data_IF_357128576945
#
_entry.id   IF_357128576945
#
_cell.length_a   1.000
_cell.length_b   1.000
_cell.length_c   1.000
_cell.angle_alpha   90.00
_cell.angle_beta   90.00
_cell.angle_gamma   90.00
#
_symmetry.space_group_name_H-M   'P 1'
#
loop_
_entity.id
_entity.type
_entity.pdbx_description
1 polymer ?
#
# COMPACT_ATOMS: atom_id res chain seq x y z
N UNK A 1 2.30 20.07 14.80
CA UNK A 1 1.71 19.41 13.96
C UNK A 1 2.58 18.91 12.79
N UNK A 2 2.86 17.98 12.34
CA UNK A 2 3.22 17.80 10.70
C UNK A 2 3.20 18.97 10.14
N UNK A 3 4.09 19.37 9.26
CA UNK A 3 2.94 20.25 7.96
C UNK A 3 2.30 19.59 6.87
N UNK A 4 1.32 20.41 6.75
CA UNK A 4 0.39 19.61 5.43
C UNK A 4 1.16 19.64 4.33
N UNK A 5 1.73 18.18 3.82
CA UNK A 5 2.21 18.64 2.38
C UNK A 5 1.20 18.65 1.29
N UNK A 6 -0.11 18.68 1.16
CA UNK A 6 -0.65 19.61 0.41
C UNK A 6 -1.44 20.75 0.64
N UNK A 7 -1.50 21.83 0.26
CA UNK A 7 -2.64 22.86 0.59
C UNK A 7 -3.81 22.41 -0.16
N UNK A 8 -4.62 23.25 0.37
CA UNK A 8 -6.05 22.93 0.14
C UNK A 8 -6.63 22.76 -1.52
N UNK A 9 -7.20 21.91 -2.12
CA UNK A 9 -7.25 21.69 -3.72
C UNK A 9 -5.98 21.63 -3.95
N UNK A 10 -4.83 21.13 -3.80
CA UNK A 10 -3.28 20.54 -4.15
C UNK A 10 -4.21 18.84 -4.40
N UNK A 11 -3.60 18.35 -5.53
CA UNK A 11 -3.54 16.98 -5.18
C UNK A 11 -2.34 15.91 -5.69
N UNK A 12 -2.34 14.68 -5.02
CA UNK A 12 -1.04 13.80 -5.28
C UNK A 12 -0.77 14.05 -6.85
N UNK A 13 0.29 13.71 -7.04
CA UNK A 13 0.89 13.97 -8.73
C UNK A 13 0.64 12.10 -9.19
N UNK A 14 0.91 11.31 -8.45
CA UNK A 14 -0.01 9.73 -9.29
C UNK A 14 0.08 8.96 -7.61
N UNK A 15 -1.28 8.01 -7.99
CA UNK A 15 -1.02 7.30 -6.92
C UNK A 15 -1.38 5.75 -7.37
N UNK A 16 -0.54 4.95 -7.30
CA UNK A 16 -0.89 2.93 -7.56
C UNK A 16 -2.09 2.80 -7.42
N UNK A 17 -2.79 2.07 -8.47
CA UNK A 17 -3.93 1.62 -8.22
C UNK A 17 -4.67 0.27 -9.17
N UNK A 18 -5.12 -0.45 -8.52
CA UNK A 18 -5.58 -1.78 -8.89
C UNK A 18 -7.33 -1.97 -8.18
N UNK A 19 -7.77 -2.24 -9.48
CA UNK A 19 -9.16 -2.01 -8.75
C UNK A 19 -10.23 -3.39 -8.39
N UNK A 20 -9.19 -3.93 -7.90
CA UNK A 20 -9.82 -4.96 -7.04
C UNK A 20 -10.23 -4.80 -5.47
N UNK A 21 -11.69 -5.75 -5.22
CA UNK A 21 -12.35 -4.96 -4.07
C UNK A 21 -12.74 -6.72 -3.08
N UNK A 22 -12.61 -6.43 -1.86
CA UNK A 22 -12.68 -7.36 -1.20
C UNK A 22 -12.00 -8.77 -0.90
N UNK A 23 -13.34 -9.54 -2.08
CA UNK A 23 -12.59 -10.85 -2.70
C UNK A 23 -12.20 -11.32 -3.62
N UNK A 24 -12.11 -10.11 -4.86
CA UNK A 24 -11.42 -9.96 -6.30
C UNK A 24 -9.54 -10.18 -5.97
N UNK A 25 -9.53 -11.25 -6.51
CA UNK A 25 -8.03 -10.85 -6.86
C UNK A 25 -7.59 -11.38 -8.23
N UNK A 26 -6.39 -10.78 -8.32
CA UNK A 26 -5.79 -11.44 -9.70
C UNK A 26 -4.61 -12.61 -9.74
N UNK A 27 -4.92 -13.03 -8.54
CA UNK A 27 -4.37 -14.74 -9.01
C UNK A 27 -5.28 -15.93 -8.90
N UNK A 28 -7.00 -15.35 -9.17
CA UNK A 28 -7.60 -16.34 -9.79
C UNK A 28 -8.19 -15.84 -11.46
N UNK A 29 -8.37 -16.87 -11.65
CA UNK A 29 -8.84 -16.73 -13.10
C UNK A 29 -10.40 -16.71 -13.49
N UNK A 30 -11.14 -16.21 -12.46
CA UNK A 30 -12.49 -15.89 -12.94
C UNK A 30 -12.52 -14.08 -12.30
N UNK A 31 -11.52 -13.55 -11.94
CA UNK A 31 -11.97 -12.23 -11.57
C UNK A 31 -11.95 -11.04 -13.07
N UNK A 32 -13.08 -10.68 -13.08
CA UNK A 32 -13.52 -9.92 -14.06
C UNK A 32 -14.13 -8.88 -13.63
N UNK A 33 -13.41 -7.30 -13.95
CA UNK A 33 -13.76 -6.30 -13.00
C UNK A 33 -14.29 -5.35 -14.04
N UNK A 34 -15.59 -4.49 -13.52
CA UNK A 34 -16.36 -3.87 -14.64
C UNK A 34 -16.30 -2.67 -14.86
N UNK A 35 -16.85 -1.62 -15.81
CA UNK A 35 -16.55 -0.74 -15.94
C UNK A 35 -16.63 0.58 -15.07
N UNK A 36 -18.27 -0.18 -14.55
CA UNK A 36 -18.90 0.44 -13.38
C UNK A 36 -18.02 0.65 -11.79
N UNK A 37 -17.59 -0.71 -11.81
CA UNK A 37 -16.52 -0.59 -10.25
C UNK A 37 -15.38 0.36 -10.80
N UNK A 38 -14.73 0.55 -11.64
CA UNK A 38 -13.60 1.20 -12.14
C UNK A 38 -14.37 2.67 -11.96
N UNK A 39 -14.93 3.06 -12.74
CA UNK A 39 -15.84 4.52 -12.54
C UNK A 39 -16.15 4.88 -11.50
N UNK A 40 -16.52 4.09 -10.20
CA UNK A 40 -16.75 4.53 -9.03
C UNK A 40 -15.65 4.68 -8.46
N UNK A 41 -14.30 4.27 -8.39
CA UNK A 41 -13.13 4.16 -7.73
C UNK A 41 -12.51 5.57 -8.87
N UNK A 42 -12.52 5.58 -9.85
CA UNK A 42 -11.81 6.60 -10.49
C UNK A 42 -12.68 8.29 -9.74
N UNK A 43 -13.86 8.17 -9.84
CA UNK A 43 -14.43 9.40 -9.68
C UNK A 43 -13.67 9.92 -8.10
N UNK A 44 -13.52 8.86 -7.31
CA UNK A 44 -13.22 9.43 -6.04
C UNK A 44 -11.96 10.00 -5.67
N UNK A 45 -10.72 8.76 -6.56
CA UNK A 45 -9.42 9.38 -7.06
C UNK A 45 -9.46 10.37 -7.41
N UNK A 46 -10.21 11.28 -8.56
CA UNK A 46 -10.13 12.06 -9.30
C UNK A 46 -9.81 13.35 -8.48
N UNK A 47 -10.25 13.37 -7.37
CA UNK A 47 -10.56 14.39 -6.20
C UNK A 47 -9.16 14.45 -5.72
N UNK A 48 -8.22 13.53 -5.31
CA UNK A 48 -7.30 13.38 -4.64
C UNK A 48 -6.00 13.12 -5.18
N UNK A 49 -5.89 12.83 -6.33
CA UNK A 49 -5.01 12.47 -7.40
C UNK A 49 -4.91 12.98 -8.44
N UNK A 50 -4.04 13.47 -9.31
CA UNK A 50 -3.72 13.90 -11.43
C UNK A 50 -3.74 12.55 -11.95
N UNK A 51 -3.17 11.81 -10.94
CA UNK A 51 -2.85 10.37 -12.16
C UNK A 51 -3.01 9.11 -10.97
N UNK A 52 -3.12 8.10 -11.82
CA UNK A 52 -3.03 6.99 -11.46
C UNK A 52 -2.42 5.80 -12.36
N UNK A 53 -1.71 5.02 -11.41
CA UNK A 53 -0.62 4.17 -12.03
C UNK A 53 -1.22 2.82 -11.96
N UNK A 54 -0.94 2.33 -13.13
CA UNK A 54 -1.79 0.74 -13.30
C UNK A 54 -0.46 -0.42 -13.33
N UNK A 55 -1.11 -1.27 -13.24
CA UNK A 55 0.40 -2.40 -13.41
C UNK A 55 -0.25 -3.53 -14.43
N UNK A 56 -1.12 -3.39 -15.09
CA UNK A 56 -1.27 -4.63 -15.64
C UNK A 56 -2.91 -4.00 -17.04
N UNK A 57 -3.17 -4.98 -18.00
CA UNK A 57 -3.82 -4.56 -18.65
C UNK A 57 -5.24 -5.75 -18.38
N UNK A 58 -5.56 -7.05 -17.86
CA UNK A 58 -5.77 -7.78 -17.65
C UNK A 58 -7.17 -7.50 -16.78
N UNK A 59 -8.38 -8.45 -16.70
CA UNK A 59 -9.22 -8.46 -15.68
C UNK A 59 -10.11 -7.44 -16.12
N UNK A 60 -9.84 -6.86 -16.99
CA UNK A 60 -11.06 -5.22 -17.43
C UNK A 60 -9.94 -4.14 -16.94
N UNK A 61 -9.19 -4.06 -16.85
CA UNK A 61 -7.90 -2.79 -16.43
C UNK A 61 -7.46 -2.23 -17.97
N UNK A 62 -7.66 -3.13 -18.99
CA UNK A 62 -8.02 -2.57 -19.97
C UNK A 62 -8.70 -1.39 -20.70
N UNK A 63 -10.09 -1.33 -19.64
CA UNK A 63 -11.23 -0.11 -19.63
C UNK A 63 -10.58 1.75 -18.84
N UNK A 64 -9.29 1.10 -17.80
CA UNK A 64 -8.74 2.53 -17.21
C UNK A 64 -8.74 3.46 -17.62
N UNK A 65 -8.04 3.44 -18.81
CA UNK A 65 -7.41 4.61 -19.68
C UNK A 65 -8.55 5.61 -19.99
N UNK A 66 -9.80 4.56 -20.96
CA UNK A 66 -10.92 5.21 -21.42
C UNK A 66 -11.67 6.24 -20.13
N UNK A 67 -11.72 5.15 -19.17
CA UNK A 67 -13.16 6.00 -17.90
C UNK A 67 -11.82 7.16 -17.43
N UNK A 68 -10.54 7.05 -17.23
CA UNK A 68 -9.35 8.11 -16.48
C UNK A 68 -9.73 9.04 -17.21
N UNK A 69 -9.88 8.95 -18.80
CA UNK A 69 -10.18 10.49 -19.80
C UNK A 69 -11.44 11.02 -19.37
N UNK A 70 -12.33 10.43 -18.98
CA UNK A 70 -13.60 11.27 -18.42
C UNK A 70 -13.61 11.55 -16.87
N UNK A 71 -13.26 11.37 -16.14
CA UNK A 71 -12.96 12.32 -14.98
C UNK A 71 -11.55 12.71 -14.72
N UNK A 72 -10.71 13.70 -16.00
CA UNK A 72 -9.57 14.32 -16.36
C UNK A 72 -8.21 13.73 -15.72
N UNK A 73 -8.12 12.12 -14.76
CA UNK A 73 -7.10 11.71 -14.76
C UNK A 73 -6.06 11.58 -15.99
N UNK A 74 -4.77 11.47 -15.51
CA UNK A 74 -3.75 10.93 -16.15
C UNK A 74 -3.41 9.12 -15.79
N UNK A 75 -2.57 8.42 -16.62
CA UNK A 75 -2.39 6.74 -16.47
C UNK A 75 -1.24 6.93 -16.85
N UNK A 76 -0.33 6.25 -16.03
CA UNK A 76 0.86 5.69 -16.36
C UNK A 76 0.27 4.50 -16.11
N UNK A 77 0.34 3.69 -17.64
CA UNK A 77 0.15 2.55 -17.82
C UNK A 77 1.03 1.08 -17.75
N UNK A 78 0.55 0.50 -16.95
CA UNK A 78 1.57 -0.34 -16.59
C UNK A 78 0.91 -1.57 -17.20
N UNK A 79 2.66 -3.02 -17.72
CA UNK A 79 1.72 -3.51 -18.62
C UNK A 79 2.63 -5.11 -17.70
N UNK A 80 1.70 -6.01 -17.43
CA UNK A 80 2.52 -7.23 -16.65
C UNK A 80 3.38 -8.55 -17.36
N UNK A 81 4.86 -7.95 -17.21
CA UNK A 81 5.51 -9.41 -17.31
C UNK A 81 6.26 -10.09 -16.88
N UNK A 82 5.74 -11.35 -17.35
CA UNK A 82 6.42 -12.66 -16.72
C UNK A 82 7.28 -13.41 -17.72
N UNK A 83 7.42 -14.40 -16.88
CA UNK A 83 8.19 -15.76 -17.67
C UNK A 83 7.61 -16.41 -19.02
N UNK A 84 6.16 -16.08 -19.01
CA UNK A 84 5.30 -16.56 -20.27
C UNK A 84 4.82 -15.46 -21.33
N UNK A 85 5.66 -15.89 -22.37
CA UNK A 85 5.74 -14.88 -23.64
C UNK A 85 4.99 -14.71 -24.21
N UNK A 86 3.35 -15.61 -24.01
CA UNK A 86 2.16 -15.24 -25.24
C UNK A 86 1.70 -14.44 -23.54
N UNK A 87 1.49 -14.71 -22.52
CA UNK A 87 1.01 -13.56 -21.99
C UNK A 87 1.71 -12.29 -21.85
N UNK A 88 2.99 -12.29 -21.98
CA UNK A 88 3.29 -11.25 -22.25
C UNK A 88 3.22 -10.29 -23.62
N UNK A 89 3.15 -10.78 -24.46
CA UNK A 89 2.84 -10.24 -25.83
C UNK A 89 1.12 -9.95 -25.48
N UNK A 90 0.17 -10.47 -25.22
CA UNK A 90 -1.49 -9.97 -24.32
C UNK A 90 -1.18 -8.72 -23.80
N UNK A 91 -0.60 -8.67 -22.86
CA UNK A 91 0.14 -7.47 -22.36
C UNK A 91 0.75 -6.18 -23.23
N UNK A 92 1.48 -6.08 -23.75
CA UNK A 92 1.67 -5.73 -25.01
C UNK A 92 1.07 -4.65 -25.75
N UNK A 93 0.95 -5.49 -26.29
CA UNK A 93 -0.06 -5.28 -27.69
C UNK A 93 -1.26 -4.34 -26.94
N UNK A 94 -2.13 -4.98 -25.86
CA UNK A 94 -3.11 -3.92 -25.41
C UNK A 94 -2.58 -2.77 -25.21
N UNK A 95 -1.31 -2.54 -24.14
CA UNK A 95 -0.85 -1.70 -23.52
C UNK A 95 -0.43 -0.42 -24.63
N UNK A 96 0.32 -1.12 -26.25
CA UNK A 96 0.41 -0.03 -27.14
C UNK A 96 -0.59 0.27 -27.66
N UNK A 97 -1.73 -0.66 -28.16
CA UNK A 97 -3.24 0.03 -28.59
C UNK A 97 -3.51 0.94 -27.75
N UNK A 98 -3.88 0.64 -26.49
CA UNK A 98 -4.28 1.82 -25.28
C UNK A 98 -3.28 2.71 -25.23
N UNK A 99 -1.91 3.03 -25.69
CA UNK A 99 -1.03 4.58 -25.44
C UNK A 99 -1.15 5.06 -26.97
N UNK A 100 -1.45 4.67 -27.81
CA UNK A 100 -1.80 4.73 -29.07
C UNK A 100 -3.18 5.46 -29.54
N UNK A 101 -4.02 5.28 -28.89
CA UNK A 101 -5.91 5.30 -28.49
C UNK A 101 -6.11 6.32 -27.31
N UNK A 102 -4.80 6.54 -26.60
CA UNK A 102 -5.46 7.44 -25.51
C UNK A 102 -3.98 8.31 -25.13
N UNK A 103 -3.19 9.05 -26.20
CA UNK A 103 -2.08 9.64 -26.16
C UNK A 103 -2.07 11.08 -24.81
N UNK A 104 -3.23 11.84 -24.72
CA UNK A 104 -3.86 12.79 -23.85
C UNK A 104 -4.19 12.32 -22.86
N UNK A 105 -4.21 10.85 -22.69
CA UNK A 105 -4.85 10.21 -20.65
C UNK A 105 -3.47 9.69 -20.61
N UNK A 106 -2.86 8.77 -21.18
CA UNK A 106 -1.48 7.88 -21.07
C UNK A 106 -0.67 8.60 -20.99
N UNK A 107 0.01 9.52 -20.13
CA UNK A 107 1.28 10.41 -20.18
C UNK A 107 2.13 9.21 -19.70
N UNK A 108 2.93 8.00 -19.40
CA UNK A 108 3.79 6.64 -19.21
C UNK A 108 3.48 5.33 -20.39
N UNK A 109 4.34 5.11 -20.59
CA UNK A 109 3.77 2.95 -20.19
C UNK A 109 5.34 3.11 -19.72
N UNK A 110 4.71 2.11 -18.32
CA UNK A 110 5.71 1.63 -17.49
C UNK A 110 5.96 0.01 -17.98
N UNK A 111 6.93 -0.38 -18.55
CA UNK A 111 7.31 -1.99 -19.85
C UNK A 111 7.74 -2.84 -18.27
N UNK A 112 6.67 -3.85 -17.37
CA UNK A 112 6.95 -4.37 -16.71
C UNK A 112 7.11 -3.81 -15.03
N UNK A 113 6.39 -4.42 -14.06
CA UNK A 113 6.75 -4.11 -12.48
C UNK A 113 7.59 -5.57 -11.78
N UNK A 114 9.00 -4.92 -11.06
CA UNK A 114 10.09 -6.02 -10.65
C UNK A 114 10.33 -7.06 -11.51
N UNK A 115 10.14 -7.05 -12.87
CA UNK A 115 10.66 -8.36 -13.45
C UNK A 115 12.04 -8.82 -12.98
N UNK A 116 12.54 -8.00 -12.84
CA UNK A 116 14.14 -8.73 -12.27
C UNK A 116 14.17 -9.00 -10.63
N UNK A 117 13.45 -8.29 -10.17
CA UNK A 117 13.19 -8.45 -8.97
C UNK A 117 12.97 -9.91 -8.69
N UNK A 118 12.01 -10.41 -9.24
CA UNK A 118 11.07 -11.43 -9.58
C UNK A 118 12.17 -12.86 -10.15
N UNK A 119 12.85 -12.48 -10.79
CA UNK A 119 13.81 -13.19 -11.59
C UNK A 119 12.77 -13.59 -12.79
N UNK A 120 11.79 -13.34 -13.27
CA UNK A 120 11.06 -13.36 -14.48
C UNK A 120 11.69 -13.69 -15.93
N UNK A 121 12.40 -12.42 -16.10
CA UNK A 121 13.18 -12.49 -17.35
C UNK A 121 14.56 -11.80 -17.32
N UNK A 122 15.84 -12.07 -17.96
CA UNK A 122 16.67 -11.84 -17.99
C UNK A 122 16.72 -10.11 -18.15
N UNK A 123 17.75 -9.39 -17.68
CA UNK A 123 18.46 -7.64 -17.96
C UNK A 123 18.00 -7.56 -19.80
N UNK A 124 18.55 -8.26 -20.43
CA UNK A 124 18.73 -7.91 -21.81
C UNK A 124 17.46 -8.41 -22.34
N UNK A 125 16.57 -9.11 -22.27
CA UNK A 125 15.72 -9.23 -22.59
C UNK A 125 14.27 -8.31 -22.54
N UNK A 126 14.52 -8.30 -21.47
CA UNK A 126 13.59 -6.91 -20.44
C UNK A 126 13.80 -5.36 -21.30
N UNK A 127 15.52 -4.71 -21.36
CA UNK A 127 15.69 -3.98 -22.30
C UNK A 127 15.41 -4.24 -23.40
N UNK A 128 15.41 -5.44 -24.34
CA UNK A 128 15.14 -5.39 -25.49
C UNK A 128 13.62 -5.37 -25.65
N UNK A 129 12.66 -5.95 -24.81
CA UNK A 129 11.49 -5.46 -24.85
C UNK A 129 11.06 -4.15 -24.47
N UNK A 130 11.62 -3.56 -23.80
CA UNK A 130 11.82 -2.18 -23.57
C UNK A 130 11.54 -1.17 -24.55
N UNK A 131 12.96 -1.67 -25.62
CA UNK A 131 12.83 -0.66 -26.86
C UNK A 131 11.63 -0.75 -27.74
N UNK A 132 11.50 -2.10 -27.94
CA UNK A 132 10.21 -2.73 -29.05
C UNK A 132 8.77 -1.87 -28.21
N UNK A 133 8.95 -1.78 -27.63
CA UNK A 133 7.53 -1.06 -26.83
C UNK A 133 7.62 0.47 -27.21
N UNK A 134 8.41 1.36 -27.14
CA UNK A 134 8.93 2.60 -27.02
C UNK A 134 8.83 3.13 -28.74
N UNK A 135 9.35 1.67 -29.30
CA UNK A 135 9.05 2.59 -31.05
C UNK A 135 8.19 2.33 -31.26
N UNK A 136 6.89 1.61 -30.72
CA UNK A 136 5.29 1.40 -30.80
C UNK A 136 4.68 2.73 -30.59
N UNK A 137 4.74 3.26 -29.19
CA UNK A 137 3.67 4.72 -28.88
C UNK A 137 4.41 5.59 -28.62
N UNK A 138 3.76 6.85 -28.84
CA UNK A 138 3.88 7.92 -28.98
C UNK A 138 3.92 8.55 -27.35
N UNK A 139 4.26 8.12 -26.37
CA UNK A 139 4.48 8.86 -25.34
C UNK A 139 5.61 7.88 -24.36
N UNK A 140 6.29 8.55 -23.61
CA UNK A 140 7.59 8.14 -22.48
C UNK A 140 7.60 6.66 -22.12
N UNK A 141 8.59 6.20 -22.11
CA UNK A 141 8.45 4.54 -22.06
C UNK A 141 9.47 3.93 -20.36
N UNK A 142 8.96 3.78 -19.61
CA UNK A 142 9.74 3.66 -18.61
C UNK A 142 9.60 2.09 -17.56
N UNK A 143 10.66 1.29 -17.10
CA UNK A 143 10.61 0.39 -15.91
C UNK A 143 10.17 0.40 -14.85
N UNK A 144 9.89 -0.46 -13.91
CA UNK A 144 9.73 -0.30 -12.87
C UNK A 144 10.08 -1.30 -11.86
N UNK A 145 11.00 -0.84 -10.72
CA UNK A 145 11.36 -2.00 -9.98
C UNK A 145 12.73 -1.47 -8.50
N UNK A 146 12.52 -1.99 -7.75
CA UNK A 146 13.52 -2.03 -6.52
C UNK A 146 14.89 -1.30 -6.60
N UNK A 147 15.18 -0.03 -5.93
CA UNK A 147 16.23 0.47 -6.79
C UNK A 147 17.60 0.39 -6.69
N UNK A 148 17.96 -1.13 -6.23
CA UNK A 148 19.80 -1.96 -6.44
C UNK A 148 19.64 -2.92 -7.66
N UNK A 149 17.98 -3.10 -8.47
CA UNK A 149 18.18 -3.46 -9.78
C UNK A 149 18.67 -2.40 -10.68
N UNK A 150 18.16 -1.18 -10.63
CA UNK A 150 18.75 -0.05 -11.25
C UNK A 150 19.90 0.31 -11.31
N UNK A 151 20.80 0.34 -10.14
CA UNK A 151 21.87 -0.11 -9.89
C UNK A 151 22.69 -0.88 -10.91
N UNK A 152 22.30 -2.46 -10.59
CA UNK A 152 23.02 -3.28 -10.96
C UNK A 152 22.62 -3.43 -12.88
N UNK A 153 21.85 -3.17 -13.20
CA UNK A 153 21.80 -3.30 -14.72
C UNK A 153 21.47 -1.96 -15.38
N UNK A 154 22.68 -1.32 -15.90
CA UNK A 154 22.36 -0.38 -17.09
C UNK A 154 22.33 -0.37 -18.37
N UNK A 155 22.14 -1.57 -18.78
CA UNK A 155 21.70 -1.51 -20.34
C UNK A 155 19.75 -1.73 -19.77
N UNK A 156 19.38 -1.87 -18.97
CA UNK A 156 17.89 -1.41 -18.25
C UNK A 156 17.29 0.27 -18.43
N UNK A 157 18.70 0.72 -17.76
CA UNK A 157 18.29 2.16 -17.55
C UNK A 157 19.00 3.08 -18.93
N UNK A 158 19.42 2.04 -19.86
CA UNK A 158 19.94 2.94 -21.27
C UNK A 158 18.51 3.21 -22.04
N UNK A 159 17.53 1.37 -21.63
CA UNK A 159 16.26 1.89 -22.76
C UNK A 159 15.60 2.75 -22.49
N UNK A 160 15.12 3.04 -21.29
CA UNK A 160 13.67 3.62 -20.77
C UNK A 160 14.28 5.21 -21.27
N UNK A 161 12.99 5.99 -20.98
CA UNK A 161 13.26 7.31 -21.28
C UNK A 161 13.31 7.97 -19.75
N UNK A 162 12.49 7.50 -18.79
CA UNK A 162 13.13 8.23 -17.20
C UNK A 162 13.36 6.55 -16.41
N UNK A 163 13.91 6.86 -14.82
CA UNK A 163 14.41 5.60 -14.06
C UNK A 163 12.89 6.24 -13.22
N UNK A 164 12.30 4.68 -12.98
CA UNK A 164 11.16 4.33 -12.07
C UNK A 164 11.49 3.81 -11.10
N UNK A 165 11.52 4.08 -9.67
CA UNK A 165 12.31 3.00 -9.14
C UNK A 165 10.78 2.64 -7.40
N UNK A 166 11.21 1.98 -6.82
CA UNK A 166 10.43 1.68 -5.59
C UNK A 166 11.64 1.86 -4.58
N UNK A 167 10.98 2.49 -3.40
CA UNK A 167 11.66 2.75 -2.30
C UNK A 167 10.79 2.74 -1.42
N UNK A 168 10.52 1.28 -0.45
CA UNK A 168 9.39 0.63 0.80
C UNK A 168 10.40 0.72 1.57
N UNK A 169 10.70 1.29 2.55
CA UNK A 169 11.59 1.44 3.73
C UNK A 169 11.16 0.36 4.89
N UNK A 170 9.68 -0.09 4.74
CA UNK A 170 9.49 -1.04 5.43
C UNK A 170 9.90 -2.28 4.91
N UNK A 171 9.90 -2.56 3.53
CA UNK A 171 10.70 -3.61 3.12
C UNK A 171 11.75 -3.91 3.06
N UNK A 172 12.80 -2.92 3.16
CA UNK A 172 13.91 -2.91 3.40
C UNK A 172 14.94 -4.08 3.89
N UNK A 173 15.79 -4.90 3.28
CA UNK A 173 16.59 -5.78 4.47
C UNK A 173 17.01 -5.35 5.70
N UNK A 174 17.28 -4.26 5.81
CA UNK A 174 17.24 -3.89 7.04
C UNK A 174 15.97 -2.56 7.32
N UNK A 175 15.06 -3.25 7.67
CA UNK A 175 13.31 -2.44 7.89
C UNK A 175 13.95 -0.96 8.97
N UNK A 176 13.61 -0.23 7.87
CA UNK A 176 13.61 1.50 8.47
C UNK A 176 12.35 1.85 9.67
N UNK A 177 12.77 2.61 10.31
CA UNK A 177 11.65 3.17 11.40
C UNK A 177 11.07 4.11 10.73
N UNK A 178 9.85 4.23 10.33
CA UNK A 178 8.94 5.25 9.67
C UNK A 178 9.37 6.95 9.88
N UNK A 179 10.28 7.29 11.43
CA UNK A 179 10.74 8.54 11.83
C UNK A 179 11.87 9.03 10.69
N UNK A 180 12.66 7.80 10.14
CA UNK A 180 13.49 7.87 9.26
C UNK A 180 13.12 7.59 7.72
N UNK A 181 11.99 7.32 7.30
CA UNK A 181 11.52 6.59 6.22
C UNK A 181 11.47 7.90 4.98
N UNK A 182 11.22 9.37 5.26
CA UNK A 182 11.53 10.26 4.36
C UNK A 182 13.08 10.58 4.34
N UNK A 183 14.06 10.43 4.92
CA UNK A 183 15.78 10.60 4.99
C UNK A 183 16.11 9.14 4.12
N UNK A 184 15.24 8.11 4.17
CA UNK A 184 16.13 7.52 3.79
C UNK A 184 15.28 7.21 2.67
N UNK A 185 14.64 7.15 2.03
CA UNK A 185 13.59 7.73 0.81
C UNK A 185 15.01 8.86 -0.24
N UNK A 186 14.72 9.76 0.82
CA UNK A 186 15.98 10.49 -0.39
C UNK A 186 17.44 10.52 -0.21
N UNK A 187 18.19 9.71 0.40
CA UNK A 187 19.13 9.44 0.17
C UNK A 187 19.77 8.00 -0.80
N UNK A 188 18.79 7.17 -1.01
CA UNK A 188 18.11 6.31 -2.09
C UNK A 188 17.73 7.32 -3.31
N UNK A 189 17.20 7.78 -3.68
CA UNK A 189 16.83 8.85 -4.68
C UNK A 189 17.87 9.40 -4.86
N UNK A 190 18.96 10.02 -4.64
CA UNK A 190 20.09 10.81 -4.46
C UNK A 190 20.98 9.89 -4.93
N UNK A 191 21.08 8.84 -4.94
CA UNK A 191 21.87 7.71 -5.06
C UNK A 191 21.70 7.59 -6.48
N UNK A 192 20.27 7.39 -7.01
CA UNK A 192 20.08 7.06 -8.19
C UNK A 192 20.09 8.23 -9.49
N UNK A 193 19.60 9.43 -8.36
CA UNK A 193 20.27 10.83 -9.54
C UNK A 193 21.11 10.71 -9.81
N UNK A 194 22.24 10.39 -8.98
CA UNK A 194 24.08 10.51 -9.24
C UNK A 194 24.43 9.81 -10.19
N UNK A 195 23.76 8.21 -9.91
CA UNK A 195 24.58 6.80 -10.80
C UNK A 195 23.05 7.25 -12.17
N UNK A 196 22.14 8.34 -12.42
CA UNK A 196 21.94 8.38 -13.74
C UNK A 196 21.81 9.61 -14.26
N UNK A 197 22.53 10.19 -14.24
CA UNK A 197 22.71 11.65 -14.26
C UNK A 197 22.54 11.99 -16.16
N UNK A 198 21.79 12.96 -16.07
CA UNK A 198 20.99 13.61 -17.22
C UNK A 198 18.87 12.72 -17.68
N UNK A 199 19.45 11.42 -16.40
CA UNK A 199 17.56 11.15 -17.05
C UNK A 199 17.07 11.43 -15.16
N UNK A 200 15.67 11.47 -15.85
CA UNK A 200 14.81 12.11 -14.94
C UNK A 200 14.45 11.10 -13.43
N UNK A 201 14.85 10.79 -12.51
CA UNK A 201 14.55 9.70 -11.27
C UNK A 201 12.65 9.88 -10.80
N UNK A 202 11.97 8.94 -10.72
CA UNK A 202 10.76 9.31 -10.36
C UNK A 202 10.43 7.94 -9.34
N UNK A 203 9.96 8.48 -7.79
CA UNK A 203 9.25 7.43 -7.14
C UNK A 203 8.58 6.81 -7.49
N UNK A 204 8.82 5.27 -8.18
CA UNK A 204 7.68 4.27 -8.38
C UNK A 204 6.38 4.04 -7.58
N UNK A 205 6.88 3.63 -6.08
CA UNK A 205 6.61 2.78 -5.43
C UNK A 205 6.95 3.78 -3.91
N UNK A 206 6.09 4.45 -2.90
CA UNK A 206 6.56 4.32 -1.83
C UNK A 206 5.38 4.96 -0.76
N UNK A 207 5.61 4.37 0.35
CA UNK A 207 4.30 4.27 1.06
C UNK A 207 4.42 3.52 2.69
N UNK A 208 3.82 2.83 2.80
CA UNK A 208 3.57 2.59 4.60
C UNK A 208 2.17 1.86 4.91
N UNK A 209 2.33 0.64 5.74
CA UNK A 209 1.30 -0.12 5.77
C UNK A 209 0.67 0.36 7.30
N UNK A 210 -0.69 0.67 6.93
CA UNK A 210 -1.38 0.73 8.31
C UNK A 210 -1.79 0.19 9.41
N UNK A 211 -1.49 -1.07 9.27
CA UNK A 211 -1.49 -2.07 9.94
C UNK A 211 -0.78 -3.81 9.92
N UNK A 212 -0.95 -4.58 9.91
CA UNK A 212 0.01 -5.73 10.61
C UNK A 212 0.70 -6.08 11.52
N UNK A 213 1.38 -6.94 11.15
CA UNK A 213 3.06 -7.29 11.91
C UNK A 213 4.34 -6.26 11.99
N UNK A 214 4.83 -5.73 12.79
CA UNK A 214 6.21 -4.97 12.90
C UNK A 214 7.12 -5.82 12.22
N UNK A 215 8.10 -5.34 11.47
CA UNK A 215 9.69 -5.49 10.78
C UNK A 215 10.40 -4.76 12.09
N UNK A 216 10.97 -5.58 12.99
CA UNK A 216 12.00 -4.62 13.91
C UNK A 216 11.80 -3.47 14.24
N UNK A 217 12.28 -2.27 13.75
CA UNK A 217 12.04 -1.08 13.65
C UNK A 217 11.13 -0.27 13.41
N UNK A 218 9.91 -1.38 12.37
CA UNK A 218 8.91 -0.59 11.20
C UNK A 218 7.91 -1.07 11.79
N UNK A 219 7.08 -0.08 12.24
CA UNK A 219 5.43 -0.48 12.74
C UNK A 219 4.63 0.05 11.86
N UNK A 220 3.81 -0.83 11.33
CA UNK A 220 2.48 -0.65 10.84
C UNK A 220 1.67 0.18 11.70
N UNK A 221 0.90 1.38 11.11
CA UNK A 221 0.19 1.50 12.23
C UNK A 221 -0.40 3.26 11.16
N UNK A 222 -1.71 3.31 11.64
CA UNK A 222 -2.25 4.38 11.01
C UNK A 222 -1.59 5.59 11.43
N UNK A 223 -1.11 5.85 11.94
CA UNK A 223 -0.22 7.25 12.66
C UNK A 223 1.06 7.18 12.05
N UNK A 224 1.86 6.00 11.59
CA UNK A 224 3.20 6.19 10.74
C UNK A 224 2.76 5.65 9.16
N UNK A 225 1.39 5.73 9.07
CA UNK A 225 1.33 5.19 7.55
C UNK A 225 1.67 7.15 7.26
N UNK A 226 0.43 7.85 7.61
CA UNK A 226 0.03 9.12 7.64
C UNK A 226 1.53 9.89 8.12
N UNK A 227 2.31 9.20 9.03
CA UNK A 227 3.48 10.12 8.76
C UNK A 227 4.69 10.26 7.59
N UNK A 228 4.78 8.94 7.24
CA UNK A 228 5.80 8.16 5.97
C UNK A 228 5.18 9.27 4.71
N UNK A 229 3.80 8.89 4.32
CA UNK A 229 3.64 9.55 3.63
C UNK A 229 3.36 10.70 3.27
N UNK A 230 3.07 11.85 4.02
CA UNK A 230 3.40 13.31 4.52
C UNK A 230 4.85 13.82 4.35
N UNK A 231 5.65 13.12 4.90
CA UNK A 231 6.88 13.33 5.12
C UNK A 231 7.64 13.11 3.84
N UNK A 232 6.92 12.08 3.21
CA UNK A 232 7.58 12.08 1.60
C UNK A 232 6.98 12.65 0.70
N UNK A 233 6.03 13.21 0.88
CA UNK A 233 5.53 14.39 -0.01
C UNK A 233 6.24 15.89 0.44
N UNK A 234 6.30 15.97 1.54
CA UNK A 234 6.65 17.39 2.28
C UNK A 234 7.82 17.70 1.68
N UNK A 235 9.01 16.17 1.44
CA UNK A 235 10.34 16.09 0.62
C UNK A 235 10.56 16.77 -0.91
N UNK A 236 9.26 15.75 -1.72
CA UNK A 236 9.08 15.67 -2.52
C UNK A 236 8.95 17.45 -3.30
N UNK A 237 7.88 17.96 -2.99
CA UNK A 237 7.43 19.14 -2.96
C UNK A 237 8.55 20.36 -3.10
N UNK A 238 9.59 20.01 -1.69
CA UNK A 238 10.72 20.93 -1.59
C UNK A 238 11.73 20.12 -2.64
N UNK A 239 11.92 19.43 -2.84
CA UNK A 239 13.03 19.08 -3.66
C UNK A 239 12.82 19.08 -5.40
N UNK A 240 11.27 18.96 -5.27
CA UNK A 240 11.04 19.00 -6.76
C UNK A 240 11.11 17.61 -7.36
N UNK A 241 10.45 16.86 -7.20
CA UNK A 241 10.37 15.58 -7.19
C UNK A 241 9.02 14.63 -7.62
N UNK A 242 9.22 13.95 -8.29
CA UNK A 242 7.37 13.48 -8.81
C UNK A 242 7.84 12.02 -8.03
N UNK A 243 6.94 12.19 -7.42
CA UNK A 243 5.83 10.39 -6.48
C UNK A 243 4.94 10.06 -6.53
N UNK A 244 4.97 8.59 -7.10
CA UNK A 244 3.85 8.04 -6.91
C UNK A 244 3.62 7.64 -5.51
N UNK A 245 2.38 7.01 -4.87
CA UNK A 245 2.14 6.62 -4.09
C UNK A 245 1.60 5.20 -4.12
N UNK A 246 2.10 4.44 -3.19
CA UNK A 246 1.30 3.17 -3.33
C UNK A 246 0.88 2.96 -1.81
N UNK A 247 -0.85 2.83 -1.73
CA UNK A 247 -1.54 2.40 -3.03
C UNK A 247 -2.81 3.24 -2.83
N UNK A 248 -3.86 3.30 -3.90
CA UNK A 248 -4.65 3.78 -3.39
C UNK A 248 -6.14 3.47 -2.25
N UNK A 249 -6.22 2.20 -2.62
CA UNK A 249 -7.02 1.65 -1.38
C UNK A 249 -6.38 0.58 -1.04
N UNK A 250 -6.82 -0.09 -0.01
CA UNK A 250 -6.51 -1.57 0.67
C UNK A 250 -6.89 -2.78 -0.39
N UNK A 251 -5.69 -3.64 -0.39
CA UNK A 251 -5.72 -4.80 -1.57
C UNK A 251 -5.97 -5.79 -0.32
N UNK A 252 -7.00 -6.71 0.28
CA UNK A 252 -7.21 -7.58 0.92
C UNK A 252 -6.44 -8.85 0.28
N UNK A 253 -6.27 -9.20 -1.12
CA UNK A 253 -5.78 -10.26 -1.36
C UNK A 253 -4.33 -10.15 -1.32
N UNK A 254 -3.56 -9.68 -1.46
CA UNK A 254 -1.78 -9.12 -0.96
C UNK A 254 -2.25 -9.61 0.03
N UNK A 255 -2.58 -10.09 1.05
CA UNK A 255 -2.08 -10.74 2.39
C UNK A 255 -1.22 -11.90 1.71
N UNK A 256 -2.00 -13.19 1.14
CA UNK A 256 -1.28 -13.97 0.74
C UNK A 256 -0.08 -13.93 -0.49
N UNK A 257 0.54 -13.20 -0.21
CA UNK A 257 1.58 -12.90 -0.76
C UNK A 257 2.73 -11.94 0.16
N UNK A 258 2.46 -11.02 0.57
CA UNK A 258 2.95 -10.17 1.30
C UNK A 258 2.44 -10.48 2.80
N UNK A 259 1.63 -10.92 3.58
CA UNK A 259 1.85 -11.40 4.84
C UNK A 259 0.82 -9.98 5.21
N UNK A 260 0.87 -10.34 6.73
CA UNK A 260 -0.47 -9.48 7.61
C UNK A 260 -0.54 -8.19 6.60
N UNK A 261 0.71 -7.50 6.48
CA UNK A 261 0.30 -6.06 5.64
C UNK A 261 0.41 -5.66 4.51
N UNK A 262 0.12 -7.01 3.71
CA UNK A 262 0.12 -6.64 2.17
C UNK A 262 -1.06 -6.60 1.89
N UNK A 263 -2.36 -6.01 3.08
CA UNK A 263 -3.64 -6.08 2.60
C UNK A 263 -3.73 -4.18 3.18
N UNK A 264 -2.91 -3.57 3.26
CA UNK A 264 -2.76 -2.28 4.35
C UNK A 264 -1.90 -0.93 4.51
N UNK A 265 -1.74 -1.24 2.94
CA UNK A 265 -1.20 -0.12 2.07
C UNK A 265 -1.82 1.34 1.33
N UNK A 266 -3.36 1.09 1.12
CA UNK A 266 -4.06 1.73 0.62
C UNK A 266 -3.88 2.86 1.80
N UNK A 267 -3.91 4.42 0.50
CA UNK A 267 -4.43 5.49 1.59
C UNK A 267 -5.77 5.51 2.05
N UNK A 268 -6.77 4.92 1.07
CA UNK A 268 -8.24 4.63 1.11
C UNK A 268 -8.89 2.92 2.01
N UNK A 269 -9.51 2.88 2.86
CA UNK A 269 -9.91 1.97 3.07
C UNK A 269 -10.79 0.93 2.00
N UNK A 270 -10.50 -0.37 2.29
CA UNK A 270 -11.11 -1.36 0.78
C UNK A 270 -13.07 -1.37 1.06
N UNK A 271 -13.22 -1.21 2.21
CA UNK A 271 -14.75 -1.57 1.93
C UNK A 271 -15.82 -0.22 2.39
N UNK A 272 -14.93 0.97 2.76
CA UNK A 272 -15.76 2.54 3.14
C UNK A 272 -15.18 3.57 1.72
N UNK A 273 -14.52 2.98 0.82
CA UNK A 273 -13.49 3.47 0.10
C UNK A 273 -13.24 5.42 0.51
N UNK A 274 -13.45 5.20 1.80
CA UNK A 274 -12.83 6.60 2.45
C UNK A 274 -11.80 6.41 2.99
N UNK A 275 -10.78 8.07 3.28
CA UNK A 275 -9.30 8.23 3.30
C UNK A 275 -9.55 8.20 4.45
N UNK A 276 -8.34 7.26 5.34
CA UNK A 276 -7.98 6.86 6.69
C UNK A 276 -7.42 7.92 7.32
N UNK A 277 -6.84 8.92 7.08
CA UNK A 277 -6.30 9.95 7.43
C UNK A 277 -6.90 11.41 7.03
N UNK A 278 -6.99 12.39 7.10
CA UNK A 278 -6.95 14.48 6.86
C UNK A 278 -5.86 14.62 6.81
N UNK A 279 -5.06 14.97 5.91
CA UNK A 279 -3.77 15.75 5.89
C UNK A 279 -3.76 16.78 6.62
N UNK A 280 -2.60 16.72 7.49
CA UNK A 280 -2.27 17.72 8.07
C UNK A 280 -2.45 17.47 9.71
N UNK A 281 -3.71 16.56 9.86
CA UNK A 281 -4.42 16.13 11.27
C UNK A 281 -3.61 14.96 12.11
N UNK A 282 -3.84 15.11 13.26
CA UNK A 282 -3.45 13.87 14.41
C UNK A 282 -4.21 12.90 13.97
N UNK A 283 -3.49 11.68 13.65
CA UNK A 283 -3.97 9.78 13.48
C UNK A 283 -3.43 9.61 15.09
N UNK A 284 -4.45 8.73 15.21
CA UNK A 284 -4.59 8.62 16.42
C UNK A 284 -4.44 6.76 16.20
N UNK A 285 -3.83 6.02 16.47
CA UNK A 285 -3.53 4.59 16.21
C UNK A 285 -4.48 3.59 17.00
N UNK A 286 -5.47 4.08 18.20
CA UNK A 286 -6.39 3.44 18.53
C UNK A 286 -7.63 4.71 18.57
N UNK A 287 -8.55 4.65 17.38
CA UNK A 287 -9.54 5.15 16.88
C UNK A 287 -11.30 4.29 17.80
N UNK A 288 -10.76 2.89 18.01
CA UNK A 288 -12.04 2.98 19.34
C UNK A 288 -11.88 2.91 20.53
N UNK A 289 -10.75 3.36 21.02
CA UNK A 289 -10.53 3.25 22.30
C UNK A 289 -11.28 3.16 23.81
N UNK A 290 -12.62 4.12 22.90
CA UNK A 290 -13.39 4.26 24.03
C UNK A 290 -14.34 2.89 23.86
N UNK A 291 -14.67 2.59 22.95
CA UNK A 291 -15.39 1.62 22.82
C UNK A 291 -14.66 -0.20 23.59
N UNK A 292 -13.14 -0.11 23.07
CA UNK A 292 -12.20 -0.99 23.80
C UNK A 292 -12.26 -0.53 25.35
N UNK A 293 -12.47 0.54 25.96
CA UNK A 293 -12.21 0.51 27.10
C UNK A 293 -13.81 0.64 27.96
N UNK A 294 -15.44 0.48 27.09
CA UNK A 294 -16.50 0.79 27.68
C UNK A 294 -16.58 -0.95 27.69
N UNK A 295 -16.02 -1.98 27.19
CA UNK A 295 -16.10 -3.45 26.47
C UNK A 295 -15.33 -3.60 28.05
N UNK A 296 -13.89 -3.10 28.03
CA UNK A 296 -13.31 -3.53 29.63
C UNK A 296 -13.58 -3.60 30.86
N UNK A 297 -14.77 -2.07 30.91
CA UNK A 297 -15.13 -2.02 32.00
C UNK A 297 -16.66 -3.23 32.08
N UNK A 298 -17.26 -2.74 30.91
CA UNK A 298 -18.25 -4.00 31.57
C UNK A 298 -17.92 -5.50 31.57
N UNK A 299 -16.29 -5.95 31.33
CA UNK A 299 -16.67 -7.06 31.85
C UNK A 299 -15.80 -7.18 32.99
N UNK A 300 -15.23 -6.18 33.22
CA UNK A 300 -14.57 -6.02 34.62
C UNK A 300 -16.06 -5.93 35.68
N UNK A 301 -16.88 -5.24 35.42
CA UNK A 301 -18.22 -5.09 36.03
C UNK A 301 -19.10 -6.64 35.93
N UNK A 302 -19.07 -7.29 35.20
CA UNK A 302 -19.41 -8.76 35.03
C UNK A 302 -18.68 -9.65 36.22
N UNK A 303 -17.35 -9.77 36.12
CA UNK A 303 -16.30 -10.61 36.53
C UNK A 303 -16.89 -10.08 38.50
N UNK A 304 -16.48 -8.70 38.65
CA UNK A 304 -17.02 -8.09 40.08
C UNK A 304 -18.53 -9.01 40.80
N UNK A 305 -19.59 -8.73 39.85
CA UNK A 305 -20.93 -9.27 40.14
C UNK A 305 -20.72 -10.50 40.29
N UNK A 306 -19.85 -11.83 39.16
CA UNK A 306 -19.46 -12.71 39.62
C UNK A 306 -18.99 -13.33 40.76
N UNK A 307 -17.64 -12.84 41.05
CA UNK A 307 -16.90 -12.54 42.11
C UNK A 307 -17.93 -12.30 44.05
N UNK A 308 -18.79 -11.43 43.36
CA UNK A 308 -19.78 -11.23 44.64
C UNK A 308 -20.94 -11.91 44.66
N UNK A 309 -21.37 -12.84 43.92
CA UNK A 309 -22.77 -14.06 43.70
C UNK A 309 -21.99 -15.26 44.28
N UNK A 310 -20.84 -15.53 44.09
CA UNK A 310 -20.12 -16.59 44.22
C UNK A 310 -19.28 -17.02 45.68
N UNK A 311 -19.11 -15.40 46.62
CA UNK A 311 -19.05 -15.50 47.73
C UNK A 311 -20.25 -16.01 48.94
N UNK A 312 -19.60 -16.89 49.41
CA UNK A 312 -20.25 -18.05 50.44
C UNK A 312 -20.26 -17.22 51.75
N UNK A 313 -20.79 -16.19 51.76
CA UNK A 313 -21.45 -15.55 53.38
C UNK A 313 -19.87 -14.99 54.17
N UNK A 314 -18.80 -15.07 53.07
CA UNK A 314 -17.72 -14.80 54.00
C UNK A 314 -17.11 -13.48 53.32
N UNK A 315 -16.48 -12.72 54.66
CA UNK A 315 -15.58 -11.53 54.41
C UNK A 315 -14.05 -11.71 53.49
N UNK A 316 -14.00 -11.26 52.49
CA UNK A 316 -13.26 -11.45 51.61
C UNK A 316 -11.90 -10.66 51.80
N UNK A 317 -11.04 -10.39 52.68
CA UNK A 317 -9.65 -9.60 52.80
C UNK A 317 -9.66 -8.73 51.33
N UNK A 318 -8.82 -7.36 51.66
CA UNK A 318 -9.06 -6.20 50.87
C UNK A 318 -8.46 -6.86 49.33
N UNK A 319 -6.93 -7.37 50.10
CA UNK A 319 -6.17 -8.19 49.07
C UNK A 319 -7.02 -9.28 48.35
N UNK A 320 -7.84 -9.82 48.21
CA UNK A 320 -8.74 -10.63 47.63
C UNK A 320 -9.00 -9.55 46.56
N UNK A 321 -10.15 -8.82 46.75
CA UNK A 321 -10.73 -7.39 46.33
C UNK A 321 -9.57 -7.18 45.14
N UNK A 322 -8.60 -6.33 45.29
CA UNK A 322 -7.33 -5.68 44.76
C UNK A 322 -7.16 -6.73 43.36
N UNK A 323 -6.62 -8.05 43.84
CA UNK A 323 -6.15 -9.07 42.90
C UNK A 323 -7.44 -9.37 41.92
N UNK A 324 -8.89 -9.36 42.25
CA UNK A 324 -9.89 -9.39 41.43
C UNK A 324 -10.19 -8.17 40.36
N UNK A 325 -9.88 -7.11 40.81
CA UNK A 325 -9.80 -5.66 40.15
C UNK A 325 -8.87 -5.66 39.23
N UNK A 326 -7.27 -5.97 39.76
CA UNK A 326 -6.37 -6.11 38.73
C UNK A 326 -6.22 -7.15 37.45
N UNK A 327 -6.98 -8.02 38.17
CA UNK A 327 -7.34 -9.41 36.95
C UNK A 327 -8.02 -8.94 35.96
N UNK A 328 -9.72 -8.79 36.29
CA UNK A 328 -10.53 -7.65 35.75
C UNK A 328 -9.87 -7.00 34.32
N UNK A 329 -9.96 -6.12 35.12
CA UNK A 329 -9.02 -4.37 34.49
C UNK A 329 -8.06 -5.36 33.24
N UNK A 330 -7.15 -6.14 33.41
CA UNK A 330 -6.27 -6.52 32.73
C UNK A 330 -6.66 -7.26 31.82
N UNK A 331 -7.84 -8.44 31.83
CA UNK A 331 -8.76 -9.06 30.87
C UNK A 331 -9.24 -8.18 29.84
N UNK A 332 -9.82 -7.34 30.85
CA UNK A 332 -10.80 -6.17 29.84
C UNK A 332 -10.44 -5.44 28.88
N UNK A 333 -8.63 -5.03 29.13
CA UNK A 333 -8.07 -4.28 28.15
C UNK A 333 -7.04 -5.30 26.94
N UNK A 334 -7.04 -6.65 27.29
CA UNK A 334 -6.47 -7.89 26.87
C UNK A 334 -7.86 -8.23 25.77
N UNK A 335 -8.82 -8.15 25.85
CA UNK A 335 -9.67 -8.70 25.40
C UNK A 335 -9.99 -7.56 24.03
N UNK A 336 -10.19 -6.09 24.53
CA UNK A 336 -10.57 -5.07 23.80
C UNK A 336 -9.23 -4.35 23.00
N UNK A 337 -7.75 -5.17 22.95
CA UNK A 337 -7.11 -5.32 22.26
C UNK A 337 -6.86 -6.12 21.23
N UNK A 338 -7.30 -7.51 21.67
CA UNK A 338 -7.73 -8.82 20.80
C UNK A 338 -8.57 -8.43 19.97
N UNK A 339 -9.55 -8.21 19.77
CA UNK A 339 -10.73 -7.63 18.75
C UNK A 339 -10.21 -6.62 18.29
N UNK A 340 -9.64 -5.75 18.31
CA UNK A 340 -8.84 -4.91 16.90
C UNK A 340 -7.64 -5.74 16.47
N UNK A 341 -7.07 -6.28 16.84
CA UNK A 341 -5.47 -6.79 16.29
C UNK A 341 -5.66 -8.90 15.94
N UNK A 342 -6.18 -8.91 16.47
CA UNK A 342 -6.71 -10.44 16.19
C UNK A 342 -6.80 -10.61 14.41
N UNK A 343 -7.83 -10.24 14.13
CA UNK A 343 -8.42 -10.69 13.09
C UNK A 343 -7.40 -10.36 11.72
N UNK A 344 -6.36 -9.09 12.50
CA UNK A 344 -5.40 -8.27 11.28
C UNK A 344 -3.97 -8.96 11.25
N UNK A 345 -3.76 -9.56 12.75
CA UNK A 345 -1.96 -10.60 12.47
C UNK A 345 -2.25 -11.99 12.22
N UNK A 346 -3.83 -12.56 12.27
CA UNK A 346 -3.53 -13.86 11.85
C UNK A 346 -3.93 -14.22 10.20
N UNK A 347 -3.07 -14.67 9.71
CA UNK A 347 -3.14 -15.63 8.72
C UNK A 347 -2.98 -16.77 8.58
N UNK A 348 -4.35 -17.68 7.77
CA UNK A 348 -4.00 -18.95 7.69
C UNK A 348 -4.49 -19.42 8.98
N UNK A 349 -4.68 -20.67 9.30
CA UNK A 349 -5.54 -21.41 10.38
C UNK A 349 -4.43 -21.44 11.48
N UNK A 350 -2.87 -21.37 11.20
CA UNK A 350 -1.87 -21.92 12.13
C UNK A 350 -2.11 -20.37 12.58
N UNK A 351 -1.97 -18.77 11.90
CA UNK A 351 -2.38 -18.25 12.65
C UNK A 351 -3.79 -17.47 13.02
N UNK A 352 -4.23 -18.12 13.41
CA UNK A 352 -5.31 -18.30 13.97
C UNK A 352 -5.68 -18.62 15.39
N UNK A 353 -5.05 -20.13 15.01
CA UNK A 353 -4.73 -20.98 16.59
C UNK A 353 -3.64 -20.36 17.45
N UNK A 354 -2.96 -19.95 16.96
CA UNK A 354 -1.29 -19.27 17.49
C UNK A 354 -2.29 -17.95 18.45
N UNK A 355 -3.54 -17.29 17.93
CA UNK A 355 -3.61 -15.99 18.36
C UNK A 355 -4.99 -16.62 19.07
N UNK A 356 -5.90 -17.67 19.10
CA UNK A 356 -6.58 -18.25 20.37
C UNK A 356 -5.97 -18.48 21.20
N UNK A 357 -4.80 -19.45 21.00
CA UNK A 357 -3.92 -19.79 22.01
C UNK A 357 -3.22 -18.95 22.88
N UNK A 358 -2.70 -17.45 22.68
CA UNK A 358 -2.89 -16.18 23.21
C UNK A 358 -4.05 -15.60 24.20
N UNK A 359 -4.96 -15.30 23.59
CA UNK A 359 -6.05 -15.04 24.31
C UNK A 359 -7.13 -15.17 25.29
N UNK A 360 -7.19 -16.75 24.74
CA UNK A 360 -7.74 -17.82 25.49
C UNK A 360 -6.62 -18.30 27.04
#
# INVERSE_FOLDING_TARGET
MPETPLTPGEKLYCLSYSPFRGRQTPLGSNTQISAVQIDDDLSRLAKITDCVRTYSTEFGQDQIAGIAARHGLKVMQGLWLSSHPDKNRVQIETAVALANRYPGTIQAVVVGNEVLLRGEMSSTDLAATIRAVKARVPVPVTYADVWEYWLRYADVAAAVDFITIHILPYWEDFPIPARNAAAHVDSIRRRLVEAFAGKEVVIGEVGWPSAGRMREGALPSPAEQARVVQDVLALAKREKFRVNVIEAFDEPWKRALEGTVGGHWGLLDDATRTPKFIWGEAVSNHPLWRWQAAGGILFAALVFVAAFAGRAGTSAPLAHWLAVTANAVAGGALIGWSIGNVPIESLGVAGWLRSLALVG
#
